data_IF_140719547054
#
_entry.id   IF_140719547054
#
_cell.length_a   1.000
_cell.length_b   1.000
_cell.length_c   1.000
_cell.angle_alpha   90.00
_cell.angle_beta   90.00
_cell.angle_gamma   90.00
#
_symmetry.space_group_name_H-M   'P 1'
#
loop_
_entity.id
_entity.type
_entity.pdbx_description
1 polymer ?
#
# COMPACT_ATOMS: atom_id res chain seq x y z
N UNK A 1 9.90 -42.42 -38.95
CA UNK A 1 9.05 -41.56 -38.52
C UNK A 1 8.40 -41.01 -37.00
N UNK A 2 8.39 -40.23 -37.19
CA UNK A 2 8.35 -38.89 -36.08
C UNK A 2 7.48 -39.19 -35.17
N UNK A 3 7.36 -39.64 -33.79
CA UNK A 3 6.41 -39.74 -33.06
C UNK A 3 6.47 -38.40 -32.12
N UNK A 4 4.97 -37.79 -32.15
CA UNK A 4 4.91 -36.54 -31.56
C UNK A 4 4.74 -36.60 -30.59
N UNK A 5 5.82 -36.05 -29.60
CA UNK A 5 6.00 -35.78 -27.95
C UNK A 5 4.86 -34.79 -27.73
N UNK A 6 3.71 -35.36 -27.40
CA UNK A 6 2.49 -34.19 -26.49
C UNK A 6 3.27 -33.24 -25.87
N UNK A 7 3.18 -31.95 -26.14
CA UNK A 7 3.84 -30.73 -24.91
C UNK A 7 2.54 -30.78 -24.28
N UNK A 8 2.92 -31.25 -22.69
CA UNK A 8 2.28 -30.62 -21.57
C UNK A 8 2.10 -29.39 -21.16
N UNK A 9 1.09 -28.89 -21.79
CA UNK A 9 0.79 -27.44 -21.68
C UNK A 9 1.01 -27.57 -19.85
N UNK A 10 1.71 -26.81 -19.60
CA UNK A 10 2.32 -26.50 -17.89
C UNK A 10 0.98 -25.31 -17.88
N UNK A 11 0.04 -25.57 -17.20
CA UNK A 11 -0.87 -25.24 -16.31
C UNK A 11 -0.39 -23.43 -16.39
N UNK A 12 -1.14 -22.68 -16.44
CA UNK A 12 -1.33 -21.62 -16.90
C UNK A 12 -1.25 -20.90 -14.99
N UNK A 13 0.09 -20.29 -14.51
CA UNK A 13 -0.16 -19.94 -12.89
C UNK A 13 -1.76 -19.14 -13.36
N UNK A 14 -2.70 -19.68 -12.32
CA UNK A 14 -3.72 -18.77 -11.45
C UNK A 14 -3.38 -18.00 -11.10
N UNK A 15 -4.27 -17.05 -11.81
CA UNK A 15 -4.66 -15.48 -11.45
C UNK A 15 -4.63 -15.88 -10.49
N UNK A 16 -3.62 -14.80 -9.60
CA UNK A 16 -3.26 -14.80 -7.82
C UNK A 16 -5.33 -13.84 -7.81
N UNK A 17 -5.70 -14.20 -7.36
CA UNK A 17 -6.52 -13.49 -6.66
C UNK A 17 -6.41 -12.56 -5.55
N UNK A 18 -6.01 -11.45 -5.66
CA UNK A 18 -5.57 -10.77 -4.81
C UNK A 18 -6.09 -9.93 -3.66
N UNK A 19 -7.69 -10.76 -3.90
CA UNK A 19 -8.44 -10.03 -3.00
C UNK A 19 -8.42 -11.32 -1.73
N UNK A 20 -8.04 -12.07 -1.75
CA UNK A 20 -7.66 -13.17 -1.09
C UNK A 20 -6.27 -13.10 0.13
N UNK A 21 -5.56 -12.55 -0.23
CA UNK A 21 -4.10 -12.16 0.29
C UNK A 21 -4.77 -11.37 1.60
N UNK A 22 -3.90 -12.28 2.45
CA UNK A 22 -3.96 -11.70 3.96
C UNK A 22 -2.73 -10.91 4.16
N UNK A 23 -2.97 -9.56 4.33
CA UNK A 23 -1.94 -8.45 4.49
C UNK A 23 -1.59 -8.48 5.77
N UNK A 24 0.14 -8.28 5.97
CA UNK A 24 -0.28 -8.02 7.64
C UNK A 24 -0.32 -6.33 7.69
N UNK A 25 -0.10 -5.76 8.95
CA UNK A 25 -0.30 -4.42 8.82
C UNK A 25 0.82 -4.29 9.86
N UNK A 26 1.47 -2.91 10.05
CA UNK A 26 2.35 -2.52 10.45
C UNK A 26 2.31 -1.13 11.57
N UNK A 27 1.55 -1.34 12.80
CA UNK A 27 1.19 -0.40 13.60
C UNK A 27 1.95 0.28 14.27
N UNK A 28 1.97 1.26 15.00
CA UNK A 28 3.03 2.25 15.34
C UNK A 28 4.12 1.92 16.33
N UNK A 29 3.25 1.02 17.55
CA UNK A 29 4.01 -0.30 18.19
C UNK A 29 5.22 -1.04 17.95
N UNK A 30 4.52 -1.47 16.33
CA UNK A 30 5.75 -2.69 15.54
C UNK A 30 6.56 -2.21 15.39
N UNK A 31 7.80 -3.05 15.80
CA UNK A 31 9.39 -2.54 15.71
C UNK A 31 10.16 -3.02 14.34
N UNK A 32 10.59 -2.36 14.08
CA UNK A 32 11.35 -2.94 12.70
C UNK A 32 11.65 -4.44 12.31
N UNK A 33 12.20 -4.60 13.62
CA UNK A 33 12.86 -5.83 14.16
C UNK A 33 12.17 -6.99 14.13
N UNK A 34 11.06 -6.59 14.72
CA UNK A 34 9.85 -8.25 14.59
C UNK A 34 9.27 -8.41 13.31
N UNK A 35 9.05 -7.62 11.98
CA UNK A 35 9.06 -7.58 10.79
C UNK A 35 9.92 -8.32 10.71
N UNK A 36 11.13 -8.39 10.76
CA UNK A 36 12.61 -9.04 10.00
C UNK A 36 12.11 -10.37 10.56
N UNK A 37 12.12 -10.81 11.83
CA UNK A 37 11.93 -12.19 12.55
C UNK A 37 10.84 -12.79 11.49
N UNK A 38 9.27 -12.17 11.23
CA UNK A 38 8.12 -13.02 10.98
C UNK A 38 8.68 -12.90 9.42
N UNK A 39 9.40 -11.88 8.87
CA UNK A 39 9.32 -12.34 7.28
C UNK A 39 10.66 -13.51 6.80
N UNK A 40 11.61 -13.50 7.93
CA UNK A 40 12.30 -15.09 7.90
C UNK A 40 12.12 -15.61 8.12
N UNK A 41 11.15 -16.21 9.23
CA UNK A 41 10.12 -17.21 9.70
C UNK A 41 8.94 -17.66 8.04
N UNK A 42 8.41 -16.95 7.73
CA UNK A 42 7.84 -16.63 6.80
C UNK A 42 8.79 -17.57 5.38
N UNK A 43 9.80 -17.05 5.17
CA UNK A 43 10.65 -17.83 4.33
C UNK A 43 11.62 -19.16 4.43
N UNK A 44 11.47 -19.16 5.63
CA UNK A 44 11.81 -21.05 6.12
C UNK A 44 10.45 -21.67 5.87
N UNK A 45 9.25 -21.67 6.26
CA UNK A 45 8.38 -22.04 6.38
C UNK A 45 7.80 -22.64 4.52
N UNK A 46 7.44 -21.40 3.68
CA UNK A 46 6.97 -21.46 2.64
C UNK A 46 7.97 -21.76 1.16
N UNK A 47 9.62 -21.38 1.81
CA UNK A 47 10.38 -21.61 0.31
C UNK A 47 10.58 -20.76 -0.50
N UNK A 48 11.50 -20.41 -0.75
CA UNK A 48 11.84 -19.41 -1.91
C UNK A 48 11.03 -19.24 -3.06
N UNK A 49 10.39 -20.69 -3.91
CA UNK A 49 9.78 -20.39 -5.37
C UNK A 49 7.93 -19.58 -4.41
N UNK A 50 7.60 -20.00 -3.78
CA UNK A 50 6.22 -19.40 -3.38
C UNK A 50 6.32 -18.19 -2.76
N UNK A 51 7.82 -18.24 -1.90
CA UNK A 51 8.09 -16.41 -1.31
C UNK A 51 8.12 -15.56 -3.05
N UNK A 52 8.76 -16.10 -3.90
CA UNK A 52 8.80 -14.87 -4.75
C UNK A 52 7.26 -14.80 -5.78
N UNK A 53 6.16 -15.98 -5.11
CA UNK A 53 5.32 -15.91 -5.97
C UNK A 53 4.43 -14.60 -5.09
N UNK A 54 4.48 -14.73 -4.18
CA UNK A 54 4.10 -13.53 -3.00
C UNK A 54 4.52 -12.71 -3.16
N UNK A 55 5.63 -12.18 -3.09
CA UNK A 55 6.65 -10.92 -3.57
C UNK A 55 5.73 -10.39 -4.72
N UNK A 56 5.55 -11.06 -5.84
CA UNK A 56 5.15 -10.40 -7.04
C UNK A 56 3.57 -9.30 -7.15
N UNK A 57 2.98 -10.96 -6.52
CA UNK A 57 1.09 -10.64 -5.85
C UNK A 57 1.55 -8.62 -4.84
N UNK A 58 2.16 -9.45 -4.00
CA UNK A 58 2.17 -7.45 -2.68
C UNK A 58 2.96 -6.54 -3.13
N UNK A 59 3.96 -6.78 -4.59
CA UNK A 59 3.66 -5.69 -5.32
C UNK A 59 2.86 -4.87 -6.03
N UNK A 60 1.73 -5.82 -7.11
CA UNK A 60 0.77 -5.21 -7.10
C UNK A 60 -0.19 -4.63 -6.35
N UNK A 61 -0.67 -5.30 -5.39
CA UNK A 61 -1.02 -4.87 -4.37
C UNK A 61 -0.97 -3.36 -3.76
N UNK A 62 0.48 -3.17 -3.24
CA UNK A 62 1.26 -1.76 -2.94
C UNK A 62 1.14 -0.81 -4.11
N UNK A 63 0.91 -1.04 -5.28
CA UNK A 63 0.69 0.06 -6.28
C UNK A 63 -0.89 0.37 -6.52
N UNK A 64 -1.91 -1.07 -6.20
CA UNK A 64 -3.19 -0.30 -6.03
C UNK A 64 -3.29 0.47 -4.66
N UNK A 65 -2.86 0.00 -3.48
CA UNK A 65 -2.97 0.93 -2.31
C UNK A 65 -2.27 1.99 -2.41
N UNK A 66 -1.61 2.47 -2.86
CA UNK A 66 -1.06 3.56 -3.21
C UNK A 66 -1.77 4.74 -4.56
N UNK A 67 -2.13 4.09 -5.54
CA UNK A 67 -2.99 5.17 -6.34
C UNK A 67 -4.48 5.16 -5.83
N UNK A 68 -4.89 4.43 -4.82
CA UNK A 68 -5.93 4.69 -3.53
C UNK A 68 -5.88 5.67 -2.78
N UNK A 69 -4.14 6.03 -2.09
CA UNK A 69 -4.20 6.78 -1.67
C UNK A 69 -4.25 8.23 -2.42
N UNK A 70 -3.57 8.16 -3.04
CA UNK A 70 -3.48 9.29 -4.15
C UNK A 70 -5.13 9.69 -4.35
N UNK A 71 -5.76 8.77 -5.05
CA UNK A 71 -7.60 8.98 -4.85
C UNK A 71 -7.89 9.97 -4.52
N UNK A 72 -7.92 9.56 -2.76
CA UNK A 72 -8.35 10.13 -1.70
C UNK A 72 -7.74 11.41 -1.19
N UNK A 73 -6.54 11.15 -1.50
CA UNK A 73 -5.64 12.71 -1.33
C UNK A 73 -6.31 13.56 -2.15
N UNK A 74 -6.53 12.88 -3.39
CA UNK A 74 -6.60 14.45 -4.45
C UNK A 74 -8.24 14.57 -4.34
N UNK A 75 -9.23 13.90 -3.59
CA UNK A 75 -10.87 13.87 -2.92
C UNK A 75 -10.34 14.91 -1.84
N UNK A 76 -9.60 14.37 -0.85
CA UNK A 76 -9.86 15.77 0.37
C UNK A 76 -9.02 17.26 -0.11
N UNK A 77 -8.21 17.23 -0.96
CA UNK A 77 -7.73 18.31 -2.23
C UNK A 77 -8.72 19.22 -2.47
N UNK A 78 -9.29 18.51 -3.38
CA UNK A 78 -10.81 19.49 -4.00
C UNK A 78 -11.78 19.91 -3.01
N UNK A 79 -12.49 18.53 -2.00
CA UNK A 79 -13.46 18.94 -1.99
C UNK A 79 -13.58 19.41 -0.52
N UNK A 80 -12.34 19.64 0.44
CA UNK A 80 -11.92 20.09 1.43
C UNK A 80 -10.73 21.30 1.48
N UNK A 81 -9.81 21.12 0.85
CA UNK A 81 -8.25 21.77 1.46
C UNK A 81 -9.10 23.18 0.51
N UNK A 82 -8.91 23.17 -1.23
CA UNK A 82 -9.09 23.77 -2.11
C UNK A 82 -10.61 25.11 -1.56
N UNK A 83 -11.55 24.77 -1.34
CA UNK A 83 -12.40 25.11 -0.88
C UNK A 83 -12.34 26.36 0.68
N UNK A 84 -11.90 25.38 1.43
CA UNK A 84 -11.29 26.09 2.54
C UNK A 84 -10.57 27.29 2.35
N UNK A 85 -9.49 26.97 1.54
CA UNK A 85 -8.42 28.11 0.96
C UNK A 85 -9.13 29.22 -0.06
N UNK A 86 -9.99 28.57 -0.52
CA UNK A 86 -10.65 30.22 -1.37
C UNK A 86 -11.40 30.84 -0.33
N UNK A 87 -12.07 30.09 0.18
CA UNK A 87 -12.77 31.01 1.02
C UNK A 87 -12.14 31.96 2.05
N UNK A 88 -11.03 31.43 2.87
CA UNK A 88 -10.22 32.01 3.14
C UNK A 88 -9.63 33.25 2.65
N UNK A 89 -8.89 32.98 1.49
CA UNK A 89 -8.30 34.33 0.05
C UNK A 89 -9.51 35.47 -0.11
N UNK A 90 -10.70 34.81 -0.23
CA UNK A 90 -11.72 35.88 0.09
C UNK A 90 -12.23 36.70 1.52
N UNK A 91 -11.12 36.55 2.42
CA UNK A 91 -11.42 37.52 3.57
C UNK A 91 -12.91 36.58 4.50
N UNK A 92 -13.40 35.40 4.08
CA UNK A 92 -14.36 35.09 5.06
C UNK A 92 -13.45 33.74 6.43
N UNK A 93 -14.53 34.03 6.99
CA UNK A 93 -13.84 32.96 8.68
C UNK A 93 -14.05 31.67 7.68
N UNK A 94 -13.30 30.69 8.57
CA UNK A 94 -13.06 29.12 8.14
C UNK A 94 -13.61 28.41 9.11
N UNK A 95 -13.78 29.13 10.49
CA UNK A 95 -13.52 28.34 11.71
C UNK A 95 -15.32 28.48 11.20
N UNK A 96 -15.55 27.65 12.99
CA UNK A 96 -16.44 27.49 13.43
C UNK A 96 -18.07 26.34 12.66
N UNK A 97 -18.85 27.14 12.37
CA UNK A 97 -19.71 26.28 11.32
C UNK A 97 -19.06 25.74 10.20
N UNK A 98 -18.49 26.14 9.55
CA UNK A 98 -17.44 25.97 8.21
C UNK A 98 -16.40 24.79 8.63
N UNK A 99 -15.76 24.66 9.33
CA UNK A 99 -14.99 23.70 10.19
C UNK A 99 -15.80 22.88 10.10
N UNK A 100 -16.38 22.38 11.19
CA UNK A 100 -17.37 21.82 11.20
C UNK A 100 -17.73 20.74 10.27
N UNK A 101 -18.35 22.04 9.09
CA UNK A 101 -18.62 20.83 8.24
C UNK A 101 -18.13 20.21 7.40
N UNK A 102 -16.56 21.34 7.09
CA UNK A 102 -15.51 20.35 6.40
C UNK A 102 -14.99 19.36 6.84
N UNK A 103 -15.14 18.91 8.35
CA UNK A 103 -14.94 17.84 8.93
C UNK A 103 -16.00 16.99 8.57
N UNK A 104 -16.81 17.26 8.79
CA UNK A 104 -18.01 16.11 8.53
C UNK A 104 -17.42 15.56 7.24
N UNK A 105 -17.23 16.41 5.94
CA UNK A 105 -17.33 16.13 4.46
C UNK A 105 -15.79 14.82 4.40
N UNK A 106 -14.77 15.53 4.84
CA UNK A 106 -13.58 14.97 5.14
C UNK A 106 -13.75 13.00 5.34
N UNK A 107 -14.48 13.23 7.10
CA UNK A 107 -14.91 11.95 7.06
C UNK A 107 -15.35 11.14 6.12
N UNK A 108 -16.96 11.63 5.46
CA UNK A 108 -17.46 11.26 4.29
C UNK A 108 -16.26 10.50 3.18
N UNK A 109 -15.10 11.36 2.98
CA UNK A 109 -14.26 10.92 1.74
C UNK A 109 -13.62 9.89 2.45
N UNK A 110 -12.90 9.78 4.16
CA UNK A 110 -11.92 8.66 4.27
C UNK A 110 -12.16 9.25 5.68
N UNK A 111 -12.63 7.74 6.76
CA UNK A 111 -12.88 7.87 7.97
C UNK A 111 -10.98 7.55 8.70
N UNK A 112 -10.94 8.15 9.30
CA UNK A 112 -8.93 8.18 10.09
C UNK A 112 -8.40 6.88 10.53
N UNK A 113 -9.47 6.00 10.89
CA UNK A 113 -9.58 4.55 10.91
C UNK A 113 -8.67 4.14 9.68
N UNK A 114 -9.87 3.96 8.52
CA UNK A 114 -9.02 3.64 7.20
C UNK A 114 -7.84 4.25 6.62
N UNK A 115 -7.90 5.53 6.69
CA UNK A 115 -6.65 6.30 6.75
C UNK A 115 -5.28 5.40 7.13
N UNK A 116 -5.26 5.27 8.05
CA UNK A 116 -4.42 4.44 9.31
C UNK A 116 -4.40 2.95 8.84
N UNK A 117 -5.06 2.57 8.74
CA UNK A 117 -4.88 0.74 8.21
C UNK A 117 -4.57 0.82 6.54
N UNK A 118 -4.77 1.95 5.87
CA UNK A 118 -4.03 1.80 4.73
C UNK A 118 -2.67 2.18 4.64
N UNK A 119 -2.31 2.95 5.44
CA UNK A 119 -1.24 3.99 5.65
C UNK A 119 -0.06 2.53 6.40
N UNK A 120 -0.78 1.61 7.62
CA UNK A 120 0.16 0.82 7.92
C UNK A 120 0.26 -0.49 6.57
N UNK A 121 -0.35 -1.15 6.73
CA UNK A 121 -0.17 -1.76 5.21
C UNK A 121 0.45 -1.60 4.11
N UNK A 122 0.75 -0.37 3.73
CA UNK A 122 1.61 0.23 2.56
C UNK A 122 2.55 0.02 3.72
N UNK A 123 3.34 0.47 4.94
CA UNK A 123 4.34 0.20 5.61
C UNK A 123 4.65 -1.00 5.80
N UNK A 124 4.01 -1.98 6.25
CA UNK A 124 4.23 -3.18 6.29
C UNK A 124 4.80 -3.70 4.76
N UNK A 125 4.45 -3.63 3.47
CA UNK A 125 4.46 -3.88 2.31
C UNK A 125 6.09 -3.63 2.13
N UNK A 126 6.78 -2.52 2.65
CA UNK A 126 7.63 -1.08 2.23
C UNK A 126 8.68 -2.26 3.22
N UNK A 127 8.41 -2.48 4.17
CA UNK A 127 9.21 -2.68 5.16
C UNK A 127 9.95 -4.25 4.62
N UNK A 128 8.64 -5.28 4.33
CA UNK A 128 8.97 -6.19 3.78
C UNK A 128 9.99 -6.38 2.21
N UNK A 129 9.75 -5.66 1.19
CA UNK A 129 10.62 -5.12 0.24
C UNK A 129 11.88 -4.92 0.58
N UNK A 130 12.13 -3.92 1.41
CA UNK A 130 13.30 -3.24 2.12
C UNK A 130 14.34 -4.65 2.78
N UNK A 131 13.58 -5.61 3.38
CA UNK A 131 14.10 -6.84 4.02
C UNK A 131 14.82 -7.68 2.48
N UNK A 132 13.96 -8.11 1.23
CA UNK A 132 14.11 -8.36 0.26
C UNK A 132 15.68 -8.14 -0.42
N UNK A 133 15.65 -6.68 -0.29
CA UNK A 133 16.53 -6.05 -0.93
C UNK A 133 17.20 -6.17 -0.14
N UNK A 134 18.01 -6.08 1.21
CA UNK A 134 18.78 -6.55 2.12
C UNK A 134 19.37 -7.77 1.96
N UNK A 135 18.49 -8.92 1.82
CA UNK A 135 19.47 -10.09 1.65
C UNK A 135 19.09 -10.47 0.07
N UNK A 136 18.67 -10.19 -0.69
CA UNK A 136 19.51 -11.04 -2.23
C UNK A 136 20.44 -10.05 -3.19
N UNK A 137 20.88 -8.61 -2.67
CA UNK A 137 21.72 -7.99 -3.42
C UNK A 137 20.98 -7.36 -4.58
N UNK A 138 19.69 -7.58 -4.99
CA UNK A 138 18.98 -7.56 -6.28
C UNK A 138 18.65 -6.65 -6.17
N UNK A 139 18.89 -5.48 -7.39
CA UNK A 139 18.61 -4.22 -7.82
C UNK A 139 16.97 -4.50 -8.20
N UNK A 140 16.45 -4.43 -7.37
CA UNK A 140 14.96 -3.78 -7.87
C UNK A 140 14.92 -2.44 -8.26
N UNK A 141 14.64 -2.62 -9.48
CA UNK A 141 13.96 -1.79 -9.96
C UNK A 141 13.41 0.00 -9.63
N UNK A 142 14.16 0.55 -10.19
CA UNK A 142 13.08 2.39 -9.89
C UNK A 142 11.73 1.85 -8.64
N UNK A 143 12.22 2.67 -7.03
CA UNK A 143 11.22 2.24 -6.28
C UNK A 143 10.79 3.30 -6.83
N UNK A 144 8.84 3.75 -6.79
CA UNK A 144 7.76 4.96 -6.84
C UNK A 144 8.56 5.25 -5.21
N UNK A 145 9.35 6.82 -5.30
CA UNK A 145 9.43 7.73 -4.93
C UNK A 145 8.69 7.68 -3.42
N UNK A 146 9.14 7.19 -2.89
CA UNK A 146 8.60 6.95 -0.70
C UNK A 146 8.39 8.71 -0.83
N UNK A 147 7.65 9.48 -1.02
CA UNK A 147 7.64 10.94 0.00
C UNK A 147 7.16 10.66 0.77
N UNK A 148 7.95 11.15 1.86
CA UNK A 148 7.59 11.07 3.06
C UNK A 148 6.56 12.24 3.15
N UNK A 149 5.14 12.55 2.94
CA UNK A 149 4.67 13.73 3.49
C UNK A 149 5.19 14.43 4.73
N UNK A 150 5.42 15.17 5.40
CA UNK A 150 5.49 15.89 6.59
C UNK A 150 4.35 15.91 7.11
N UNK A 151 3.76 15.36 8.35
CA UNK A 151 2.71 15.06 8.56
C UNK A 151 2.36 16.91 8.75
N UNK A 152 1.52 18.00 8.28
CA UNK A 152 1.43 18.83 8.79
C UNK A 152 -0.25 19.30 8.06
#
# INVERSE_FOLDING_TARGET
>A
MFGRLWLRAIGCPSTLDLSKMVLGRMPAQTTFESVKREFEQELRRVGLKRFQESIHAEKLILEQLLRQREEMTKKIDENCLRPALRRSANGYDVRGLYWNKIQEDLVKIQSKKERVELDEKIDWLFARRRFLKERNNLSMDKEPDYSVSPAL
#
